data_IF_640594848694
#
_entry.id   IF_640594848694
#
_cell.length_a   1.000
_cell.length_b   1.000
_cell.length_c   1.000
_cell.angle_alpha   90.00
_cell.angle_beta   90.00
_cell.angle_gamma   90.00
#
_symmetry.space_group_name_H-M   'P 1'
#
loop_
_entity.id
_entity.type
_entity.pdbx_description
1 polymer ?
#
# COMPACT_ATOMS: atom_id res chain seq x y z
N UNK A 1 -13.89 38.67 -4.15
CA UNK A 1 -13.42 37.99 -2.84
C UNK A 1 -12.73 36.84 -3.40
N UNK A 2 -11.37 36.83 -3.96
CA UNK A 2 -10.71 36.12 -4.47
C UNK A 2 -10.91 34.54 -3.48
N UNK A 3 -11.55 34.08 -4.49
CA UNK A 3 -11.60 32.33 -4.07
C UNK A 3 -10.36 31.33 -4.35
N UNK A 4 -9.70 31.86 -4.08
CA UNK A 4 -8.01 30.94 -3.80
C UNK A 4 -7.80 29.36 -3.19
N UNK A 5 -7.88 28.73 -4.08
CA UNK A 5 -8.06 27.12 -3.17
C UNK A 5 -6.44 26.99 -2.42
N UNK A 6 -6.68 26.38 -1.02
CA UNK A 6 -5.42 26.47 -0.71
C UNK A 6 -4.75 25.10 -1.08
N UNK A 7 -3.56 25.91 -1.90
CA UNK A 7 -2.48 24.81 -2.73
C UNK A 7 -1.46 24.24 -1.44
N UNK A 8 -1.23 24.60 -0.33
CA UNK A 8 -0.86 24.11 0.64
C UNK A 8 -0.97 24.37 1.36
N UNK A 9 -0.56 23.37 2.93
CA UNK A 9 -1.08 23.47 3.97
C UNK A 9 -0.18 24.28 5.09
N UNK A 10 -0.75 25.60 5.70
CA UNK A 10 0.13 26.25 6.87
C UNK A 10 0.12 25.23 8.00
N UNK A 11 1.63 26.04 8.38
CA UNK A 11 2.09 25.03 9.80
C UNK A 11 1.15 25.14 10.78
N UNK A 12 -0.26 26.17 10.61
CA UNK A 12 -1.26 26.10 12.05
C UNK A 12 -2.45 24.92 11.31
N UNK A 13 -2.64 25.15 10.04
CA UNK A 13 -3.25 23.65 9.30
C UNK A 13 -2.45 22.41 10.21
N UNK A 14 -1.68 21.82 9.86
CA UNK A 14 -0.85 21.40 10.27
C UNK A 14 -0.57 21.08 11.74
N UNK A 15 -0.40 21.94 12.75
CA UNK A 15 -1.22 21.80 14.26
C UNK A 15 -2.14 21.36 14.45
N UNK A 16 -3.44 22.08 13.86
CA UNK A 16 -4.65 21.36 14.20
C UNK A 16 -4.85 20.13 13.83
N UNK A 17 -4.25 19.83 12.36
CA UNK A 17 -4.25 18.38 12.27
C UNK A 17 -3.73 17.75 13.32
N UNK A 18 -2.44 17.67 14.05
CA UNK A 18 -2.03 17.19 14.81
C UNK A 18 -2.89 17.10 16.11
N UNK A 19 -3.19 18.09 16.70
CA UNK A 19 -4.47 18.27 17.77
C UNK A 19 -5.23 17.98 17.96
N UNK A 20 -6.16 17.52 16.65
CA UNK A 20 -7.56 16.68 16.60
C UNK A 20 -7.61 15.34 16.45
N UNK A 21 -6.35 14.83 16.16
CA UNK A 21 -5.79 13.64 15.99
C UNK A 21 -5.53 12.81 17.33
N UNK A 22 -4.47 13.73 17.79
CA UNK A 22 -4.56 13.66 19.60
C UNK A 22 -5.72 13.83 20.45
N UNK A 23 -6.78 14.42 20.28
CA UNK A 23 -8.06 14.60 20.54
C UNK A 23 -8.62 13.76 20.42
N UNK A 24 -8.63 12.77 19.20
CA UNK A 24 -9.32 11.37 18.53
C UNK A 24 -10.36 12.06 17.63
N UNK A 25 -10.09 12.54 16.97
CA UNK A 25 -10.84 13.12 16.19
C UNK A 25 -10.42 12.08 14.91
N UNK A 26 -11.73 11.93 14.30
CA UNK A 26 -11.34 11.29 12.77
C UNK A 26 -10.79 11.57 11.66
N UNK A 27 -10.01 10.92 10.99
CA UNK A 27 -9.58 11.20 9.89
C UNK A 27 -10.75 11.95 8.44
N UNK A 28 -11.61 11.40 8.82
CA UNK A 28 -12.74 11.59 7.74
C UNK A 28 -13.27 12.98 8.07
N UNK A 29 -13.54 13.31 9.41
CA UNK A 29 -14.15 14.63 9.84
C UNK A 29 -12.56 15.38 9.80
N UNK A 30 -11.84 15.53 9.77
CA UNK A 30 -10.37 16.31 9.46
C UNK A 30 -10.91 16.46 8.23
N UNK A 31 -10.69 15.67 6.97
CA UNK A 31 -10.70 16.05 5.27
C UNK A 31 -12.24 16.84 5.10
N UNK A 32 -13.06 16.40 5.86
CA UNK A 32 -14.37 16.94 5.44
C UNK A 32 -14.33 18.48 6.48
N UNK A 33 -13.37 18.96 7.19
CA UNK A 33 -13.39 20.00 7.86
C UNK A 33 -12.01 20.99 6.35
N UNK A 34 -11.18 20.19 6.24
CA UNK A 34 -10.15 20.94 5.50
C UNK A 34 -11.12 21.56 4.41
N UNK A 35 -11.63 20.49 3.36
CA UNK A 35 -12.63 21.04 2.09
C UNK A 35 -13.50 21.98 2.57
N UNK A 36 -14.21 22.07 3.32
CA UNK A 36 -15.09 23.13 3.92
C UNK A 36 -14.08 24.23 3.67
N UNK A 37 -13.46 24.46 4.19
CA UNK A 37 -12.08 25.08 4.47
C UNK A 37 -11.07 25.82 2.80
N UNK A 38 -11.62 24.87 1.98
CA UNK A 38 -11.43 25.51 0.73
C UNK A 38 -10.27 24.42 0.25
N UNK A 39 -9.89 23.64 0.85
CA UNK A 39 -8.01 22.73 0.31
C UNK A 39 -8.44 21.67 -0.60
N UNK A 40 -8.03 21.53 -1.38
CA UNK A 40 -7.65 20.76 -2.43
C UNK A 40 -7.72 18.75 -2.04
N UNK A 41 -8.46 18.21 -2.20
CA UNK A 41 -8.89 17.33 -1.47
C UNK A 41 -7.18 16.59 -1.57
N UNK A 42 -6.60 16.44 -2.66
CA UNK A 42 -5.43 15.46 -2.67
C UNK A 42 -4.44 15.74 -1.50
N UNK A 43 -4.46 17.32 -1.33
CA UNK A 43 -3.16 17.97 -0.62
C UNK A 43 -4.07 18.05 0.91
N UNK A 44 -5.07 18.41 1.51
CA UNK A 44 -5.65 17.47 3.20
C UNK A 44 -5.74 16.06 3.13
N UNK A 45 -5.70 15.08 2.34
CA UNK A 45 -5.40 13.92 2.65
C UNK A 45 -4.02 13.67 2.83
N UNK A 46 -3.15 14.32 2.01
CA UNK A 46 -1.87 14.32 2.20
C UNK A 46 -1.40 14.63 3.37
N UNK A 47 -1.66 16.00 4.17
CA UNK A 47 -1.01 16.51 5.40
C UNK A 47 -1.96 15.62 6.59
N UNK A 48 -3.08 15.25 6.51
CA UNK A 48 -3.95 14.60 7.44
C UNK A 48 -2.79 12.67 7.61
N UNK A 49 -2.59 12.04 6.48
CA UNK A 49 -1.59 11.31 6.66
C UNK A 49 -0.65 11.39 7.37
N UNK A 50 0.67 12.40 6.88
CA UNK A 50 1.42 13.01 7.88
C UNK A 50 1.52 12.53 9.07
N UNK A 51 0.43 13.82 9.30
CA UNK A 51 0.38 13.50 10.83
C UNK A 51 0.10 11.95 11.30
N UNK A 52 -1.08 10.73 10.51
CA UNK A 52 -1.45 10.23 10.77
C UNK A 52 -0.44 8.97 11.36
N UNK A 53 0.31 8.74 10.31
CA UNK A 53 1.73 7.57 10.28
C UNK A 53 2.80 8.39 9.67
N UNK A 54 3.06 9.68 10.54
CA UNK A 54 4.35 10.08 10.70
C UNK A 54 5.04 10.41 9.37
N UNK A 55 4.45 10.85 8.35
CA UNK A 55 5.01 11.50 7.40
C UNK A 55 5.59 12.81 7.78
N UNK A 56 6.28 13.71 6.66
CA UNK A 56 7.18 14.81 7.11
C UNK A 56 6.78 16.08 7.81
N UNK A 57 6.62 15.95 9.12
CA UNK A 57 6.33 17.31 9.68
C UNK A 57 7.42 17.66 10.07
N UNK A 58 7.13 19.52 9.32
CA UNK A 58 8.31 20.72 9.17
C UNK A 58 9.06 20.25 10.85
N UNK A 59 8.73 19.81 11.58
CA UNK A 59 9.22 19.67 12.79
C UNK A 59 9.27 18.28 13.41
N UNK A 60 9.30 17.66 12.63
CA UNK A 60 10.09 15.92 12.96
C UNK A 60 10.83 15.80 11.69
N UNK A 61 11.89 15.65 11.64
CA UNK A 61 12.91 15.56 10.56
C UNK A 61 12.70 14.06 9.97
N UNK A 62 13.06 13.75 8.96
CA UNK A 62 12.71 12.34 8.28
C UNK A 62 13.56 11.53 8.96
N UNK A 63 13.80 10.93 10.13
CA UNK A 63 15.09 10.51 10.65
C UNK A 63 15.27 8.91 10.87
N UNK A 64 14.09 8.25 10.10
CA UNK A 64 13.90 7.07 9.73
C UNK A 64 14.53 7.14 8.49
N UNK A 65 14.95 7.45 7.58
CA UNK A 65 14.90 6.97 6.23
C UNK A 65 16.88 7.59 6.16
N UNK A 66 17.12 6.42 5.35
CA UNK A 66 18.68 6.65 5.18
C UNK A 66 18.89 7.92 4.39
N UNK A 67 19.48 9.10 4.23
CA UNK A 67 19.22 10.61 3.66
C UNK A 67 19.56 10.31 2.29
N UNK A 68 20.09 8.84 2.10
CA UNK A 68 20.63 8.43 0.54
C UNK A 68 20.17 6.99 0.74
N UNK A 69 18.96 6.36 0.27
CA UNK A 69 19.14 5.22 -0.24
C UNK A 69 19.82 5.04 -1.33
N UNK A 70 20.88 4.29 -0.92
CA UNK A 70 21.94 4.20 -2.20
C UNK A 70 22.17 3.50 -3.08
N UNK A 71 21.75 1.99 -2.76
CA UNK A 71 21.66 0.61 -2.84
C UNK A 71 20.78 0.90 -4.54
N UNK A 72 21.34 0.49 -5.65
CA UNK A 72 20.63 0.46 -7.08
C UNK A 72 20.64 -1.04 -7.57
N UNK A 73 19.23 -1.02 -7.28
CA UNK A 73 18.66 -2.57 -7.64
C UNK A 73 17.32 -2.82 -7.63
N UNK A 74 16.59 -3.82 -8.26
CA UNK A 74 15.44 -4.21 -8.28
C UNK A 74 15.70 -5.83 -8.41
N UNK A 75 14.98 -6.34 -7.28
CA UNK A 75 14.85 -7.66 -7.09
C UNK A 75 13.89 -8.56 -7.98
N UNK A 76 12.71 -7.43 -8.77
CA UNK A 76 12.61 -7.68 -10.22
C UNK A 76 13.42 -7.69 -11.38
N UNK A 77 13.21 -9.30 -11.96
CA UNK A 77 14.00 -9.54 -13.26
C UNK A 77 14.51 -8.05 -14.17
N UNK A 78 15.79 -7.84 -14.51
CA UNK A 78 15.53 -6.82 -16.12
C UNK A 78 15.08 -7.17 -17.53
N UNK A 79 14.44 -8.53 -17.02
CA UNK A 79 13.75 -8.72 -18.72
C UNK A 79 12.44 -8.52 -19.15
N UNK A 80 12.35 -7.63 -20.17
CA UNK A 80 10.84 -7.51 -20.45
C UNK A 80 9.79 -7.93 -20.39
N UNK A 81 9.54 -9.76 -20.13
CA UNK A 81 9.14 -10.79 -19.98
C UNK A 81 9.55 -11.54 -18.36
N UNK A 82 8.57 -12.04 -17.77
CA UNK A 82 9.28 -12.80 -16.40
C UNK A 82 8.48 -13.90 -16.13
N UNK A 83 9.26 -15.06 -16.69
CA UNK A 83 8.76 -16.31 -17.00
C UNK A 83 8.51 -17.27 -15.61
N UNK A 84 7.33 -16.85 -15.36
CA UNK A 84 6.35 -16.54 -13.99
C UNK A 84 6.29 -18.59 -13.34
N UNK A 85 6.87 -19.17 -13.68
CA UNK A 85 6.61 -20.80 -13.25
C UNK A 85 4.72 -20.76 -14.22
N UNK A 86 4.26 -20.90 -14.10
CA UNK A 86 2.90 -21.26 -14.89
C UNK A 86 2.59 -20.22 -15.88
N UNK A 87 2.99 -18.89 -15.93
CA UNK A 87 2.70 -18.24 -16.76
C UNK A 87 3.88 -16.98 -17.72
N UNK A 88 3.79 -16.10 -18.61
CA UNK A 88 4.97 -15.12 -18.53
C UNK A 88 3.89 -13.79 -18.48
N UNK A 89 4.45 -12.83 -17.78
CA UNK A 89 4.33 -12.25 -16.86
C UNK A 89 4.96 -10.93 -18.03
N UNK A 90 4.11 -10.33 -18.65
CA UNK A 90 4.83 -8.63 -19.44
C UNK A 90 5.25 -7.40 -18.03
N UNK A 91 6.50 -6.81 -18.30
CA UNK A 91 6.47 -6.05 -17.73
C UNK A 91 6.25 -4.78 -18.68
N UNK A 92 5.07 -3.56 -18.57
CA UNK A 92 5.14 -2.56 -19.15
C UNK A 92 5.32 -1.40 -18.64
N UNK A 93 5.83 -0.80 -17.33
CA UNK A 93 6.54 0.39 -17.25
C UNK A 93 7.18 -0.17 -15.89
N UNK A 94 8.64 0.98 -16.07
CA UNK A 94 9.63 0.37 -14.63
C UNK A 94 10.01 2.21 -14.06
N UNK A 95 9.46 2.49 -13.07
CA UNK A 95 10.39 3.60 -12.46
C UNK A 95 11.47 3.26 -11.68
N UNK A 96 12.54 3.73 -11.77
CA UNK A 96 13.70 3.14 -11.05
C UNK A 96 14.36 3.93 -9.62
N UNK A 97 13.26 5.19 -9.09
CA UNK A 97 13.17 5.38 -8.21
C UNK A 97 11.82 6.03 -7.64
N UNK A 98 11.20 5.68 -6.91
CA UNK A 98 11.61 4.17 -5.96
C UNK A 98 11.26 3.18 -6.98
N UNK A 99 11.87 1.76 -6.76
CA UNK A 99 11.84 0.48 -7.94
C UNK A 99 10.00 0.55 -7.83
N UNK A 100 9.07 0.95 -9.17
CA UNK A 100 7.86 0.66 -8.97
C UNK A 100 7.94 -0.21 -10.71
N UNK A 101 7.05 -1.48 -10.29
CA UNK A 101 6.95 -1.70 -11.92
C UNK A 101 5.37 -2.10 -12.20
N UNK A 102 4.92 -1.78 -13.55
CA UNK A 102 3.43 -2.54 -14.12
C UNK A 102 4.01 -4.05 -14.85
N UNK A 103 2.91 -4.62 -14.19
CA UNK A 103 3.23 -6.17 -14.59
C UNK A 103 1.68 -6.54 -15.13
N UNK A 104 1.41 -7.04 -16.52
CA UNK A 104 0.74 -7.59 -16.90
C UNK A 104 0.39 -9.21 -16.79
N UNK A 105 -0.64 -9.70 -17.36
CA UNK A 105 -1.28 -11.13 -17.39
C UNK A 105 -0.84 -11.66 -15.75
N UNK A 106 -0.58 -11.43 -14.93
CA UNK A 106 0.16 -11.29 -13.80
C UNK A 106 -1.32 -12.29 -12.97
N UNK A 107 -2.58 -12.27 -12.97
CA UNK A 107 -3.47 -13.30 -13.40
C UNK A 107 -4.73 -12.98 -14.04
N UNK A 108 -5.49 -14.03 -14.61
CA UNK A 108 -6.13 -14.43 -15.69
C UNK A 108 -7.59 -14.27 -14.80
N UNK A 109 -8.75 -14.00 -15.62
CA UNK A 109 -10.10 -13.64 -15.62
C UNK A 109 -10.68 -14.57 -14.11
N UNK A 110 -10.29 -15.83 -14.53
CA UNK A 110 -10.74 -16.67 -13.82
C UNK A 110 -10.35 -16.64 -12.09
N UNK A 111 -8.82 -16.35 -12.14
CA UNK A 111 -8.32 -16.63 -10.75
C UNK A 111 -8.85 -15.30 -10.30
N UNK A 112 -9.04 -13.93 -10.89
CA UNK A 112 -9.59 -12.88 -10.05
C UNK A 112 -10.61 -13.29 -9.96
N UNK A 113 -11.90 -13.95 -10.39
CA UNK A 113 -13.21 -14.07 -10.20
C UNK A 113 -12.99 -15.26 -8.96
N UNK A 114 -12.38 -16.44 -8.96
CA UNK A 114 -12.40 -16.74 -7.72
C UNK A 114 -12.16 -16.29 -6.15
N UNK A 115 -10.68 -15.58 -6.19
CA UNK A 115 -10.55 -14.80 -5.26
C UNK A 115 -11.60 -14.03 -4.44
N UNK A 116 -11.97 -13.11 -5.54
CA UNK A 116 -13.60 -12.20 -4.87
C UNK A 116 -14.49 -13.56 -4.53
N UNK A 117 -14.66 -14.37 -5.16
CA UNK A 117 -15.77 -15.42 -4.85
C UNK A 117 -15.55 -16.06 -3.24
N UNK A 118 -13.77 -16.23 -3.04
CA UNK A 118 -13.63 -16.94 -1.90
C UNK A 118 -13.46 -15.89 -0.68
N UNK A 119 -13.24 -14.48 -1.29
CA UNK A 119 -13.16 -13.67 -0.04
C UNK A 119 -14.44 -12.77 0.18
N UNK A 120 -15.50 -13.04 -0.61
CA UNK A 120 -16.58 -12.51 -0.09
C UNK A 120 -17.23 -13.19 0.94
N UNK A 121 -16.92 -14.64 0.92
CA UNK A 121 -17.53 -15.31 1.78
C UNK A 121 -16.63 -15.33 3.72
N UNK A 122 -15.61 -14.20 3.55
CA UNK A 122 -14.99 -14.10 4.63
C UNK A 122 -14.68 -12.64 5.07
N UNK A 123 -14.77 -11.49 4.33
CA UNK A 123 -15.12 -10.19 4.09
C UNK A 123 -15.40 -9.18 5.29
N UNK A 124 -14.32 -8.72 6.30
CA UNK A 124 -14.88 -8.23 7.03
C UNK A 124 -13.97 -7.13 7.68
N UNK A 125 -14.25 -5.84 8.12
CA UNK A 125 -13.53 -4.79 8.26
C UNK A 125 -12.37 -4.71 8.36
N UNK A 126 -11.54 -4.32 7.16
CA UNK A 126 -9.80 -4.09 7.44
C UNK A 126 -9.42 -3.42 8.48
N UNK A 127 -8.23 -4.22 9.33
CA UNK A 127 -7.55 -4.09 10.35
C UNK A 127 -6.22 -3.14 9.79
N UNK A 128 -5.66 -1.89 10.63
CA UNK A 128 -4.13 -1.36 10.29
C UNK A 128 -3.41 -1.55 11.35
N UNK A 129 -2.23 -1.59 11.46
CA UNK A 129 -0.84 -2.22 12.62
C UNK A 129 -1.07 -0.37 13.72
N UNK A 130 -1.23 -0.97 15.02
CA UNK A 130 -1.21 0.58 15.56
C UNK A 130 0.04 0.63 16.20
N UNK A 131 0.52 2.10 15.80
CA UNK A 131 2.03 2.58 16.07
C UNK A 131 2.49 2.34 17.99
N UNK A 132 1.62 2.68 18.37
CA UNK A 132 1.82 2.05 19.82
C UNK A 132 2.10 0.73 20.46
N UNK A 133 0.71 -0.19 20.07
CA UNK A 133 0.80 -1.31 20.54
C UNK A 133 1.11 -2.31 19.71
N UNK A 134 1.12 -1.77 18.52
CA UNK A 134 1.32 -3.09 17.34
C UNK A 134 0.45 -3.70 17.08
N UNK A 135 -1.08 -3.50 17.81
CA UNK A 135 -2.51 -4.50 17.49
C UNK A 135 -2.86 -4.35 16.07
N UNK A 136 -4.09 -5.48 15.80
CA UNK A 136 -4.47 -4.71 14.74
C UNK A 136 -5.94 -4.19 14.61
N UNK A 137 -5.79 -3.03 14.71
CA UNK A 137 -6.98 -1.93 14.77
C UNK A 137 -8.00 -2.01 13.67
N UNK A 138 -8.68 -1.75 14.10
CA UNK A 138 -9.85 -0.95 12.56
C UNK A 138 -10.30 0.41 12.87
N UNK A 139 -9.58 0.76 11.66
CA UNK A 139 -9.56 2.47 11.57
C UNK A 139 -10.41 2.84 10.59
N UNK A 140 -10.97 4.51 10.53
CA UNK A 140 -11.53 4.87 9.27
C UNK A 140 -10.32 5.47 8.13
N UNK A 141 -9.56 5.31 8.79
CA UNK A 141 -8.19 5.92 7.63
C UNK A 141 -8.21 4.51 6.58
N UNK A 142 -8.83 3.41 6.92
CA UNK A 142 -8.64 2.43 6.06
C UNK A 142 -10.12 2.02 6.19
N UNK A 143 -11.25 2.03 4.81
CA UNK A 143 -12.60 2.03 4.66
C UNK A 143 -12.85 0.98 4.15
N UNK A 144 -11.45 0.08 3.63
CA UNK A 144 -11.69 -1.20 3.11
C UNK A 144 -12.54 -2.77 3.48
N UNK A 145 -13.17 -3.61 3.16
CA UNK A 145 -13.51 -5.01 3.85
C UNK A 145 -11.84 -5.49 3.26
N UNK A 146 -12.02 -6.56 3.73
CA UNK A 146 -10.56 -7.50 3.61
C UNK A 146 -11.16 -8.90 4.08
N UNK A 147 -10.02 -9.97 3.67
CA UNK A 147 -10.21 -11.31 4.08
C UNK A 147 -8.48 -11.85 3.66
N UNK A 148 -8.33 -12.56 4.63
CA UNK A 148 -6.70 -12.84 4.74
C UNK A 148 -6.93 -14.68 4.66
N UNK A 149 -6.01 -15.26 3.56
CA UNK A 149 -5.40 -16.23 3.43
C UNK A 149 -4.29 -16.63 4.06
N UNK A 150 -3.96 -17.83 4.39
CA UNK A 150 -2.81 -18.11 4.65
C UNK A 150 -2.24 -18.67 3.35
N UNK A 151 -0.56 -18.59 3.50
CA UNK A 151 0.15 -19.14 2.19
C UNK A 151 -0.04 -20.31 2.14
N UNK A 152 0.05 -20.59 0.99
CA UNK A 152 -0.48 -21.86 0.35
C UNK A 152 -1.74 -22.73 0.47
N UNK A 153 -2.92 -21.86 1.49
CA UNK A 153 -4.21 -22.76 2.55
C UNK A 153 -4.66 -23.64 1.18
N UNK A 154 -4.72 -23.17 -0.29
CA UNK A 154 -5.48 -24.12 -1.09
C UNK A 154 -4.65 -24.25 -2.88
N UNK A 155 -4.75 -24.69 -3.11
CA UNK A 155 -4.27 -25.34 -4.51
C UNK A 155 -4.08 -23.85 -5.91
N UNK A 156 -5.44 -22.58 -5.74
CA UNK A 156 -5.69 -21.26 -6.14
C UNK A 156 -4.47 -20.71 -5.47
N UNK A 157 -4.76 -20.73 -3.88
CA UNK A 157 -3.74 -19.60 -3.42
C UNK A 157 -2.22 -20.24 -3.48
N UNK A 158 -1.75 -21.00 -3.68
CA UNK A 158 -0.76 -21.57 -3.28
C UNK A 158 0.29 -21.64 -4.98
N UNK A 159 -1.06 -21.83 -6.05
CA UNK A 159 0.07 -21.09 -7.73
C UNK A 159 -0.06 -19.88 -7.49
N UNK A 160 -0.79 -18.64 -7.06
CA UNK A 160 -0.38 -17.55 -6.83
C UNK A 160 0.55 -17.16 -6.00
N UNK A 161 1.16 -17.98 -4.98
CA UNK A 161 2.17 -17.79 -3.55
C UNK A 161 3.40 -17.99 -4.70
N UNK A 162 3.83 -19.19 -5.59
CA UNK A 162 4.45 -19.62 -6.41
C UNK A 162 4.77 -18.39 -7.20
N UNK A 163 3.76 -18.59 -7.84
CA UNK A 163 3.89 -17.21 -8.98
C UNK A 163 4.40 -15.81 -8.38
N UNK A 164 4.06 -15.51 -7.77
CA UNK A 164 4.28 -13.69 -7.01
C UNK A 164 5.63 -13.98 -6.07
N UNK A 165 6.12 -15.23 -5.83
CA UNK A 165 7.58 -15.39 -5.78
C UNK A 165 8.33 -15.16 -6.59
N UNK A 166 8.06 -15.79 -7.70
CA UNK A 166 9.30 -15.87 -8.46
C UNK A 166 8.80 -14.25 -9.21
N UNK A 167 7.88 -13.83 -9.48
CA UNK A 167 8.18 -12.52 -9.82
C UNK A 167 8.69 -11.63 -9.04
N UNK A 168 8.86 -11.02 -7.87
CA UNK A 168 9.44 -10.83 -6.71
C UNK A 168 10.62 -10.87 -5.99
N UNK A 169 10.98 -11.87 -6.48
CA UNK A 169 12.69 -12.50 -7.06
C UNK A 169 13.34 -13.26 -4.97
N UNK A 170 12.22 -13.72 -5.07
CA UNK A 170 12.44 -14.20 -3.47
C UNK A 170 11.47 -15.89 -3.43
N UNK A 171 12.11 -16.46 -2.51
CA UNK A 171 11.39 -17.86 -1.76
C UNK A 171 10.20 -17.58 -1.92
N UNK A 172 9.17 -18.60 -1.52
CA UNK A 172 7.85 -18.80 -1.35
C UNK A 172 7.78 -18.13 0.46
N UNK A 173 8.65 -18.78 0.99
CA UNK A 173 9.17 -18.65 2.49
C UNK A 173 9.09 -16.78 3.05
N UNK A 174 9.41 -15.96 2.34
CA UNK A 174 9.30 -14.87 2.72
C UNK A 174 8.12 -14.51 2.92
N UNK A 175 7.23 -14.85 1.80
CA UNK A 175 5.71 -14.15 1.66
C UNK A 175 4.72 -14.49 2.95
N UNK A 176 4.20 -12.94 3.18
CA UNK A 176 3.19 -13.46 4.17
C UNK A 176 1.67 -14.05 3.28
N UNK A 177 1.08 -14.57 3.99
CA UNK A 177 -0.24 -14.90 3.39
C UNK A 177 -0.96 -13.61 2.65
N UNK A 178 -1.80 -14.50 1.53
CA UNK A 178 -2.78 -12.99 0.63
C UNK A 178 -3.80 -12.06 1.32
N UNK A 179 -3.59 -11.10 1.21
CA UNK A 179 -4.47 -10.16 1.63
C UNK A 179 -5.67 -9.59 0.46
N UNK A 180 -6.98 -10.39 0.40
CA UNK A 180 -7.69 -9.75 -0.63
C UNK A 180 -9.03 -8.63 0.00
N UNK A 181 -8.83 -7.46 -0.65
CA UNK A 181 -9.29 -6.40 -0.12
C UNK A 181 -10.80 -5.55 -1.04
N UNK A 182 -11.61 -4.82 -0.86
CA UNK A 182 -12.50 -5.01 -1.32
C UNK A 182 -12.98 -3.41 -0.55
N UNK A 183 -13.27 -2.52 -2.26
CA UNK A 183 -13.67 -0.96 -2.03
C UNK A 183 -14.63 -0.72 -2.38
N UNK A 184 -15.60 0.11 -1.88
CA UNK A 184 -16.91 0.78 -2.44
C UNK A 184 -16.75 2.20 -2.58
N UNK A 185 -17.89 2.53 -3.51
CA UNK A 185 -17.66 3.85 -3.52
C UNK A 185 -17.46 4.66 -2.26
N UNK A 186 -16.34 5.54 -2.24
CA UNK A 186 -16.03 6.54 -1.23
C UNK A 186 -14.64 5.75 -0.84
N UNK A 187 -14.75 4.21 -0.87
CA UNK A 187 -13.25 3.25 -0.14
C UNK A 187 -12.39 3.91 -0.73
N UNK A 188 -11.38 3.91 0.29
CA UNK A 188 -9.93 4.14 0.25
C UNK A 188 -9.22 4.14 1.17
N UNK A 189 -7.71 3.76 1.33
CA UNK A 189 -6.67 3.95 1.86
C UNK A 189 -5.81 5.08 1.73
N UNK A 190 -5.77 5.69 2.83
CA UNK A 190 -4.37 7.39 2.71
C UNK A 190 -3.55 6.36 2.70
N UNK A 191 -2.46 7.21 2.37
CA UNK A 191 -0.97 7.18 1.97
C UNK A 191 -0.46 6.57 3.51
N UNK A 192 0.06 5.82 2.91
CA UNK A 192 1.38 4.90 4.10
C UNK A 192 2.23 4.01 4.13
N UNK A 193 3.13 3.40 4.69
CA UNK A 193 4.22 2.73 4.05
C UNK A 193 3.73 1.04 4.50
N UNK A 194 4.17 0.35 3.49
CA UNK A 194 4.36 -0.82 3.57
C UNK A 194 5.30 -1.82 5.27
N UNK A 195 6.18 -0.82 4.59
CA UNK A 195 7.86 -1.52 6.21
C UNK A 195 7.06 -0.96 7.20
N UNK A 196 7.94 -1.82 8.41
CA UNK A 196 7.51 -1.02 9.61
C UNK A 196 8.28 -0.32 10.01
N UNK A 197 7.77 0.96 10.51
CA UNK A 197 8.75 2.00 10.97
C UNK A 197 9.69 1.45 11.98
N UNK A 198 11.06 1.89 11.95
CA UNK A 198 11.69 1.12 12.74
C UNK A 198 12.29 2.05 14.25
N UNK A 199 11.53 3.36 14.39
CA UNK A 199 11.21 3.97 15.79
C UNK A 199 9.97 3.83 16.44
N UNK A 200 8.99 2.73 15.62
CA UNK A 200 8.14 2.71 16.39
C UNK A 200 7.94 1.28 17.11
N UNK A 201 7.15 1.48 18.92
CA UNK A 201 7.32 0.58 19.68
C UNK A 201 6.23 -0.46 18.60
N UNK A 202 5.25 -0.55 18.44
CA UNK A 202 4.80 -1.52 17.38
C UNK A 202 5.50 -2.12 16.44
N UNK A 203 6.76 -1.45 16.39
CA UNK A 203 7.33 -2.52 14.68
C UNK A 203 8.30 -3.37 15.34
N UNK A 204 8.69 -3.38 16.58
CA UNK A 204 9.23 -4.26 17.25
C UNK A 204 9.21 -5.96 17.12
N UNK A 205 7.71 -6.19 16.95
CA UNK A 205 6.71 -7.31 17.51
C UNK A 205 6.63 -8.21 16.03
N UNK A 206 6.14 -6.76 15.23
CA UNK A 206 6.15 -7.43 13.76
C UNK A 206 7.55 -8.04 13.19
N UNK A 207 8.53 -7.00 13.37
CA UNK A 207 10.18 -7.69 12.46
C UNK A 207 11.13 -9.12 13.36
N UNK A 208 9.97 -9.38 14.55
CA UNK A 208 10.51 -10.55 15.16
C UNK A 208 10.49 -11.91 14.09
N UNK A 209 8.96 -11.98 13.60
CA UNK A 209 8.91 -12.61 12.35
C UNK A 209 9.11 -12.04 10.95
N UNK A 210 9.99 -12.86 10.17
CA UNK A 210 10.76 -12.30 8.93
C UNK A 210 10.86 -10.85 8.56
N UNK A 211 11.56 -10.65 9.97
CA UNK A 211 12.09 -9.33 10.61
C UNK A 211 10.86 -8.14 8.94
N UNK A 212 12.35 -7.13 8.53
CA UNK A 212 11.43 -5.96 7.85
C UNK A 212 10.25 -6.72 6.33
N UNK A 213 9.61 -5.90 5.91
CA UNK A 213 8.51 -6.28 4.82
C UNK A 213 9.57 -5.46 3.74
N UNK A 214 9.57 -5.88 2.39
CA UNK A 214 11.28 -5.49 1.39
C UNK A 214 10.17 -4.92 0.20
N UNK A 215 9.32 -5.80 -0.20
CA UNK A 215 8.53 -5.38 -1.43
C UNK A 215 6.94 -5.84 -1.11
N UNK A 216 6.17 -5.27 -2.29
CA UNK A 216 4.82 -5.27 -2.42
C UNK A 216 4.22 -5.64 -3.70
N UNK A 217 3.46 -6.28 -3.82
CA UNK A 217 2.81 -7.06 -5.11
C UNK A 217 1.45 -6.70 -5.02
N UNK A 218 0.66 -5.82 -5.41
CA UNK A 218 -0.74 -5.56 -5.49
C UNK A 218 -1.54 -6.27 -7.27
N UNK A 219 -2.24 -6.92 -6.90
CA UNK A 219 -2.86 -7.18 -7.88
C UNK A 219 -4.31 -6.74 -8.38
N UNK A 220 -5.05 -6.46 -9.26
CA UNK A 220 -6.09 -6.31 -9.71
C UNK A 220 -7.43 -7.05 -9.66
N UNK A 221 -8.12 -6.68 -9.09
CA UNK A 221 -9.11 -8.48 -9.01
C UNK A 221 -10.11 -8.01 -10.42
N UNK A 222 -10.38 -6.18 -10.42
CA UNK A 222 -11.23 -6.26 -11.26
C UNK A 222 -10.90 -4.57 -12.04
N UNK A 223 -11.56 -4.01 -12.86
CA UNK A 223 -11.32 -2.79 -13.62
C UNK A 223 -12.34 -2.09 -12.60
N UNK A 224 -11.54 -0.83 -12.29
CA UNK A 224 -12.42 0.26 -11.06
C UNK A 224 -12.80 1.24 -12.46
N UNK A 225 -14.17 1.56 -11.89
CA UNK A 225 -15.00 2.05 -13.07
C UNK A 225 -14.92 3.54 -13.10
N UNK A 226 -14.08 4.23 -12.08
CA UNK A 226 -13.66 5.73 -11.39
C UNK A 226 -13.09 5.67 -10.59
N UNK A 227 -12.29 6.54 -10.20
CA UNK A 227 -11.01 6.55 -9.08
C UNK A 227 -10.57 5.26 -8.88
N UNK A 228 -10.27 4.69 -7.18
CA UNK A 228 -9.40 3.83 -6.80
C UNK A 228 -7.89 3.53 -7.52
N UNK A 229 -7.48 4.54 -7.90
CA UNK A 229 -5.66 5.15 -7.79
C UNK A 229 -5.13 4.19 -7.06
N UNK A 230 -3.86 3.41 -7.48
CA UNK A 230 -2.84 3.50 -6.13
C UNK A 230 -1.74 4.35 -6.80
N UNK A 231 -1.51 5.25 -5.72
CA UNK A 231 -1.16 6.90 -6.08
C UNK A 231 0.65 6.55 -4.89
N UNK A 232 1.14 7.15 -5.67
CA UNK A 232 2.63 7.61 -4.83
C UNK A 232 2.88 9.23 -4.77
N UNK A 233 2.26 9.94 -4.18
CA UNK A 233 2.41 11.30 -4.08
C UNK A 233 4.18 11.88 -3.98
N UNK A 234 4.68 10.87 -3.52
CA UNK A 234 6.20 11.95 -3.35
C UNK A 234 6.75 11.82 -4.89
N UNK A 235 6.24 11.04 -6.17
CA UNK A 235 6.96 10.90 -7.15
C UNK A 235 5.46 11.49 -7.97
N UNK A 236 4.17 11.76 -7.70
CA UNK A 236 3.47 12.48 -8.37
C UNK A 236 2.83 11.53 -9.28
N UNK A 237 2.99 9.91 -9.32
CA UNK A 237 2.71 8.98 -9.46
C UNK A 237 1.40 8.36 -9.25
N UNK A 238 0.28 8.02 -10.38
CA UNK A 238 -0.84 7.41 -10.15
C UNK A 238 -1.28 5.93 -10.86
N UNK A 239 -1.85 5.42 -10.47
CA UNK A 239 -1.97 3.39 -11.17
C UNK A 239 -3.22 3.43 -11.12
N UNK A 240 -4.09 3.86 -12.93
CA UNK A 240 -5.37 2.94 -12.87
C UNK A 240 -5.35 1.55 -12.47
N UNK A 241 -6.46 0.79 -12.06
CA UNK A 241 -6.53 -0.62 -11.75
C UNK A 241 -7.33 -1.56 -13.14
N UNK A 242 -6.26 -2.06 -13.37
CA UNK A 242 -6.50 -2.73 -14.96
C UNK A 242 -6.77 -4.54 -14.41
N UNK A 243 -8.08 -5.43 -14.22
CA UNK A 243 -7.78 -6.51 -14.03
C UNK A 243 -6.95 -7.36 -14.75
N UNK A 244 -6.43 -8.07 -13.78
CA UNK A 244 -5.36 -9.23 -14.16
C UNK A 244 -3.88 -8.92 -13.96
N UNK A 245 -3.48 -7.34 -13.91
CA UNK A 245 -2.45 -6.34 -13.48
C UNK A 245 -2.17 -6.46 -12.41
N UNK A 246 -1.06 -6.17 -12.41
CA UNK A 246 -0.27 -6.08 -10.36
C UNK A 246 0.75 -4.68 -11.23
N UNK A 247 0.34 -4.42 -9.82
CA UNK A 247 1.93 -3.01 -9.73
C UNK A 247 2.78 -3.76 -8.46
N UNK A 248 4.35 -3.50 -8.72
CA UNK A 248 5.16 -4.08 -7.78
C UNK A 248 5.51 -2.60 -7.77
N UNK A 249 5.83 -3.10 -6.18
CA UNK A 249 7.44 -2.08 -5.50
C UNK A 249 8.19 -2.28 -4.81
N UNK A 250 9.51 -1.65 -4.62
CA UNK A 250 10.26 -1.93 -3.84
C UNK A 250 10.70 -0.34 -2.28
N UNK A 251 10.71 -1.49 -1.28
CA UNK A 251 10.93 -0.27 -0.17
C UNK A 251 12.33 -0.82 1.12
N UNK A 252 12.65 -1.51 0.74
CA UNK A 252 14.30 -1.98 1.56
C UNK A 252 15.10 -2.69 0.68
N UNK A 253 16.44 -2.10 0.78
CA UNK A 253 17.23 -2.29 0.35
C UNK A 253 18.13 -3.79 0.80
N UNK A 254 19.46 -4.51 0.56
CA UNK A 254 19.80 -5.24 0.82
C UNK A 254 20.59 -5.00 1.99
N UNK A 255 21.47 -3.90 2.33
CA UNK A 255 21.71 -3.17 3.09
C UNK A 255 20.92 -2.37 4.33
N UNK A 256 19.46 -2.58 4.08
CA UNK A 256 18.41 -2.73 5.01
C UNK A 256 18.00 -1.06 5.09
N UNK A 257 18.48 0.07 3.73
CA UNK A 257 17.82 1.12 3.83
C UNK A 257 16.44 1.49 3.49
N UNK A 258 15.52 1.85 4.19
CA UNK A 258 14.35 2.34 3.63
C UNK A 258 14.07 3.67 2.87
N UNK A 259 13.30 2.88 1.64
CA UNK A 259 12.83 4.21 0.28
C UNK A 259 11.76 5.07 0.76
N UNK A 260 11.68 6.15 1.29
CA UNK A 260 10.45 7.11 1.46
C UNK A 260 9.55 7.36 0.53
N UNK A 261 10.10 7.19 -0.92
CA UNK A 261 9.47 7.28 -2.03
C UNK A 261 8.46 6.36 -2.53
N UNK A 262 8.41 5.46 -1.81
CA UNK A 262 7.58 4.29 -1.65
C UNK A 262 6.04 4.21 -0.94
N UNK A 263 5.85 5.57 -0.37
CA UNK A 263 4.91 6.22 0.25
C UNK A 263 3.86 6.04 -0.35
N UNK A 264 2.79 5.44 -0.35
CA UNK A 264 1.85 4.75 -1.32
C UNK A 264 -0.03 4.95 -0.64
N UNK A 265 -1.15 5.02 -1.72
CA UNK A 265 -2.30 4.98 -0.88
C UNK A 265 -3.24 4.63 -2.08
N UNK A 266 -4.11 4.21 -2.18
CA UNK A 266 -5.70 4.14 -2.64
C UNK A 266 -6.18 4.69 -2.64
N UNK A 267 -6.71 5.82 -3.66
CA UNK A 267 -7.81 7.04 -3.80
C UNK A 267 -9.00 6.56 -3.97
N UNK A 268 -9.73 7.54 -3.32
CA UNK A 268 -11.26 7.08 -3.54
C UNK A 268 -11.83 6.57 -4.36
N UNK A 269 -12.56 5.42 -4.65
CA UNK A 269 -13.38 5.01 -5.33
C UNK A 269 -14.73 5.87 -5.69
N UNK A 270 -14.73 6.77 -6.82
CA UNK A 270 -15.56 7.26 -7.41
C UNK A 270 -16.85 6.76 -7.79
N UNK A 271 -16.96 5.31 -8.85
CA UNK A 271 -18.00 4.85 -9.30
C UNK A 271 -17.63 3.62 -9.15
N UNK A 272 -18.17 2.60 -9.11
CA UNK A 272 -18.07 0.84 -9.36
C UNK A 272 -17.32 0.62 -7.37
N UNK A 273 -16.66 -0.55 -7.49
CA UNK A 273 -15.76 -1.10 -7.00
C UNK A 273 -14.41 -0.79 -7.45
N UNK A 274 -13.39 -1.34 -6.25
CA UNK A 274 -12.06 -1.98 -6.54
C UNK A 274 -12.02 -3.44 -5.46
N UNK A 275 -11.30 -4.20 -6.10
CA UNK A 275 -10.86 -5.10 -5.38
C UNK A 275 -9.14 -5.71 -6.14
N UNK A 276 -8.41 -6.12 -4.74
CA UNK A 276 -7.24 -6.30 -5.16
C UNK A 276 -7.14 -7.81 -3.78
N UNK A 277 -5.69 -8.00 -4.77
CA UNK A 277 -5.11 -9.01 -3.87
C UNK A 277 -3.49 -8.71 -3.33
N UNK A 278 -3.53 -7.98 -2.16
CA UNK A 278 -1.63 -7.69 -1.87
C UNK A 278 -1.26 -8.66 -1.21
N UNK A 279 0.27 -8.91 -1.67
CA UNK A 279 1.08 -10.03 -1.52
C UNK A 279 2.67 -9.25 -0.79
N UNK A 280 2.62 -9.54 0.59
CA UNK A 280 3.84 -8.66 1.07
C UNK A 280 5.51 -9.73 1.40
N UNK A 281 6.44 -9.55 0.73
CA UNK A 281 7.73 -10.24 1.03
C UNK A 281 8.09 -9.70 2.20
N UNK A 282 8.88 -10.63 3.21
CA UNK A 282 9.50 -10.28 4.17
C UNK A 282 10.60 -10.84 3.56
N UNK A 283 11.93 -10.19 4.68
CA UNK A 283 13.40 -10.02 4.52
C UNK A 283 14.22 -11.37 5.16
N UNK A 284 13.38 -12.21 5.93
CA UNK A 284 13.46 -13.47 6.44
C UNK A 284 12.62 -14.22 5.57
N UNK A 285 12.40 -15.89 6.24
CA UNK A 285 11.53 -17.02 6.03
C UNK A 285 10.50 -16.29 7.25
N UNK A 286 9.50 -16.15 6.41
CA UNK A 286 8.15 -15.71 7.58
C UNK A 286 7.66 -16.97 7.58
N UNK A 287 7.15 -17.71 9.31
CA UNK A 287 6.13 -18.47 9.40
C UNK A 287 4.77 -18.08 10.21
N UNK A 288 3.94 -18.02 8.68
CA UNK A 288 2.70 -17.70 8.58
C UNK A 288 1.97 -18.78 7.60
#
# INVERSE_FOLDING_TARGET
MNNGRHVDVTPDWQRWIVEAIDGGSAPAELLATMRDNGFDEGIARRAIADVVFGGPSPDRPEEYVSPRYRERGSRLSPQHVIHAVDRDVRVLLRVARPVIAVLDNVLDAGECAALCAMASARLARSAVVAPESGTNTVMDIRTSEGAYFHRAENELIHRIDVRAAAIMGLSEEHGEGLQVMRYGVGGEYVPHYDFFPPNEKGSERHLQSGGQRVSTLIMYLNDADDGGETIFPHIDLHYIPKKGQALYFEYASASGELDSLSLHGGAPVRRGEKWIVTKWMRERAFAG
#
